data_IF_433896067324
#
_entry.id   IF_433896067324
#
_cell.length_a   1.000
_cell.length_b   1.000
_cell.length_c   1.000
_cell.angle_alpha   90.00
_cell.angle_beta   90.00
_cell.angle_gamma   90.00
#
_symmetry.space_group_name_H-M   'P 1'
#
loop_
_entity.id
_entity.type
_entity.pdbx_description
1 polymer ?
#
# COMPACT_ATOMS: atom_id res chain seq x y z
N UNK A 1 -57.73 40.98 -11.00
CA UNK A 1 -58.60 39.77 -11.88
C UNK A 1 -57.82 38.48 -12.33
N UNK A 2 -57.31 37.58 -10.92
CA UNK A 2 -56.21 36.11 -11.66
C UNK A 2 -56.84 35.27 -11.83
N UNK A 3 -56.47 34.48 -13.15
CA UNK A 3 -56.71 33.03 -13.37
C UNK A 3 -55.45 31.85 -13.09
N UNK A 4 -56.54 31.35 -12.17
CA UNK A 4 -55.61 29.65 -11.61
C UNK A 4 -56.29 28.77 -12.64
N UNK A 5 -54.49 28.52 -13.55
CA UNK A 5 -54.55 27.21 -14.06
C UNK A 5 -53.73 26.33 -13.09
N UNK A 6 -54.52 25.34 -13.09
CA UNK A 6 -55.12 23.87 -12.14
C UNK A 6 -54.31 23.08 -12.84
N UNK A 7 -53.13 22.79 -12.54
CA UNK A 7 -52.66 21.79 -12.72
C UNK A 7 -52.57 20.57 -11.86
N UNK A 8 -52.75 19.19 -12.51
CA UNK A 8 -53.69 17.79 -11.71
C UNK A 8 -52.40 17.10 -11.40
N UNK A 9 -52.34 17.27 -10.17
CA UNK A 9 -51.19 16.24 -9.84
C UNK A 9 -50.92 15.08 -10.22
N UNK A 10 -50.25 14.19 -11.03
CA UNK A 10 -49.74 12.47 -11.23
C UNK A 10 -49.00 12.13 -10.27
N UNK A 11 -49.87 11.57 -9.27
CA UNK A 11 -49.22 10.97 -8.18
C UNK A 11 -48.34 9.60 -8.80
N UNK A 12 -47.01 9.09 -8.42
CA UNK A 12 -46.74 8.63 -8.92
C UNK A 12 -46.66 7.17 -7.60
N UNK A 13 -47.28 6.03 -8.20
CA UNK A 13 -47.45 4.93 -7.30
C UNK A 13 -46.36 4.24 -7.57
N UNK A 14 -45.67 4.59 -5.91
CA UNK A 14 -44.34 4.50 -5.25
C UNK A 14 -44.65 2.56 -5.15
N UNK A 15 -44.80 1.94 -5.62
CA UNK A 15 -44.46 0.54 -4.87
C UNK A 15 -43.66 0.22 -3.82
N UNK A 16 -43.62 0.24 -2.96
CA UNK A 16 -42.69 0.07 -1.83
C UNK A 16 -42.05 -1.69 -1.83
N UNK A 17 -41.77 -1.87 -2.54
CA UNK A 17 -41.11 -3.57 -1.97
C UNK A 17 -40.26 -3.22 -0.50
N UNK A 18 -41.10 -4.07 0.29
CA UNK A 18 -40.59 -4.24 1.87
C UNK A 18 -39.86 -5.34 1.60
N UNK A 19 -38.00 -4.97 1.40
CA UNK A 19 -37.16 -6.32 1.53
C UNK A 19 -36.77 -6.24 3.06
N UNK A 20 -37.84 -7.04 3.47
CA UNK A 20 -37.37 -7.90 5.03
C UNK A 20 -36.09 -8.53 5.01
N UNK A 21 -35.03 -7.21 5.55
CA UNK A 21 -33.61 -7.24 6.19
C UNK A 21 -33.80 -8.47 7.54
N UNK A 22 -33.95 -9.46 7.22
CA UNK A 22 -33.88 -10.65 7.85
C UNK A 22 -31.91 -10.28 8.66
N UNK A 23 -31.57 -9.58 9.68
CA UNK A 23 -30.48 -9.46 10.08
C UNK A 23 -30.50 -11.01 11.04
N UNK A 24 -29.67 -11.48 10.49
CA UNK A 24 -29.26 -12.77 11.50
C UNK A 24 -28.05 -11.87 12.03
N UNK A 25 -28.23 -11.70 13.38
CA UNK A 25 -27.34 -11.48 14.90
C UNK A 25 -26.97 -13.27 14.87
N UNK A 26 -25.69 -13.19 14.29
CA UNK A 26 -25.01 -14.74 14.76
C UNK A 26 -24.01 -13.70 16.10
N UNK A 27 -24.65 -14.25 16.75
CA UNK A 27 -23.75 -14.66 18.31
C UNK A 27 -22.31 -14.65 17.89
N UNK A 28 -21.13 -13.60 17.58
CA UNK A 28 -19.91 -13.54 18.40
C UNK A 28 -19.30 -14.56 19.22
N UNK A 29 -19.43 -15.93 19.12
CA UNK A 29 -18.44 -17.00 20.16
C UNK A 29 -17.20 -16.07 20.01
N UNK A 30 -16.91 -15.43 20.93
CA UNK A 30 -15.05 -15.45 21.37
C UNK A 30 -14.72 -16.54 21.76
N UNK A 31 -14.11 -17.49 20.48
CA UNK A 31 -13.25 -18.72 20.74
C UNK A 31 -12.23 -18.06 21.48
N UNK A 32 -11.93 -18.31 22.44
CA UNK A 32 -10.87 -17.78 23.44
C UNK A 32 -9.64 -18.87 23.09
N UNK A 33 -9.02 -18.78 21.95
CA UNK A 33 -8.18 -19.22 21.41
C UNK A 33 -6.95 -19.35 22.76
N UNK A 34 -6.42 -20.50 23.45
CA UNK A 34 -5.15 -20.20 24.51
C UNK A 34 -3.95 -19.73 23.56
N UNK A 35 -3.49 -18.50 23.92
CA UNK A 35 -2.41 -17.88 23.34
C UNK A 35 -0.94 -19.04 23.85
N UNK A 36 -0.50 -19.60 23.31
CA UNK A 36 0.82 -20.26 23.68
C UNK A 36 1.48 -19.22 24.43
N UNK A 37 1.63 -19.22 25.39
CA UNK A 37 2.85 -18.46 26.23
C UNK A 37 4.19 -18.23 25.80
N UNK A 38 4.14 -17.49 24.35
CA UNK A 38 5.57 -17.33 24.08
C UNK A 38 6.20 -16.60 25.02
N UNK A 39 7.40 -17.66 25.27
CA UNK A 39 8.51 -17.12 26.41
C UNK A 39 8.62 -15.62 26.24
N UNK A 40 9.11 -14.40 26.51
CA UNK A 40 9.00 -13.10 26.89
C UNK A 40 10.81 -13.19 26.21
N UNK A 41 10.32 -12.68 24.62
CA UNK A 41 11.51 -12.67 23.73
C UNK A 41 11.41 -11.08 24.16
N UNK A 42 12.78 -10.65 25.52
CA UNK A 42 12.62 -9.31 24.89
C UNK A 42 13.39 -9.01 23.49
N UNK A 43 12.57 -8.14 22.92
CA UNK A 43 12.38 -7.22 21.77
C UNK A 43 14.02 -7.15 21.62
N UNK A 44 14.97 -7.55 20.88
CA UNK A 44 16.10 -7.16 20.37
C UNK A 44 15.97 -5.52 19.67
N UNK A 45 16.43 -4.76 21.16
CA UNK A 45 16.12 -2.97 20.50
C UNK A 45 15.97 -2.76 18.92
N UNK A 46 14.60 -2.60 18.58
CA UNK A 46 14.57 -2.25 17.27
C UNK A 46 15.13 -0.90 16.99
N UNK A 47 16.45 -0.87 16.19
CA UNK A 47 16.98 -0.13 16.01
C UNK A 47 16.32 1.18 15.12
N UNK A 48 15.38 1.75 15.57
CA UNK A 48 15.18 2.79 14.58
C UNK A 48 16.03 3.68 13.86
N UNK A 49 15.97 3.91 13.01
CA UNK A 49 16.96 4.37 12.28
C UNK A 49 16.48 6.22 12.11
N UNK A 50 16.91 6.70 13.26
CA UNK A 50 16.72 7.97 13.50
C UNK A 50 17.64 9.08 12.38
N UNK A 51 16.45 9.49 11.91
CA UNK A 51 16.75 10.54 11.07
C UNK A 51 16.24 12.05 11.30
N UNK A 52 17.01 12.85 11.37
CA UNK A 52 16.97 14.68 11.03
C UNK A 52 16.14 15.01 9.97
N UNK A 53 15.37 15.94 9.75
CA UNK A 53 15.11 16.53 8.62
C UNK A 53 15.40 17.66 8.36
N UNK A 54 16.42 18.03 7.48
CA UNK A 54 16.62 19.41 6.90
C UNK A 54 16.18 19.85 5.69
N UNK A 55 15.51 21.50 5.52
CA UNK A 55 15.45 21.72 4.33
C UNK A 55 16.13 22.95 4.49
N UNK A 56 17.33 22.50 3.36
CA UNK A 56 17.96 24.22 2.81
C UNK A 56 17.44 24.71 1.96
N UNK A 57 17.59 26.13 2.22
CA UNK A 57 17.33 26.99 1.01
C UNK A 57 18.03 28.29 0.98
N UNK A 58 18.95 27.50 1.96
CA UNK A 58 20.20 28.67 1.57
C UNK A 58 20.58 29.47 -0.21
N UNK A 59 20.59 28.38 -1.23
CA UNK A 59 20.51 28.55 -2.40
C UNK A 59 19.45 29.49 -3.12
N UNK A 60 18.41 30.13 -2.32
CA UNK A 60 17.74 30.47 -2.80
C UNK A 60 17.77 32.29 -2.60
N UNK A 61 17.38 33.04 -4.01
CA UNK A 61 18.02 34.38 -3.45
C UNK A 61 17.33 34.83 -2.28
N UNK A 62 18.53 36.26 -2.28
CA UNK A 62 18.52 36.56 -0.76
C UNK A 62 16.99 37.41 -1.10
N UNK A 63 16.68 37.80 -0.07
CA UNK A 63 14.79 39.17 -0.01
C UNK A 63 14.05 38.62 -0.92
N UNK A 64 14.25 37.76 -1.17
CA UNK A 64 12.79 37.01 -1.85
C UNK A 64 11.98 36.81 -1.26
N UNK A 65 10.62 37.12 -1.00
CA UNK A 65 9.66 37.16 -0.50
C UNK A 65 9.13 35.60 -0.20
N UNK A 66 9.63 34.95 -1.61
CA UNK A 66 9.13 33.15 -2.08
C UNK A 66 10.27 32.46 -0.93
N UNK A 67 11.60 32.83 -0.33
CA UNK A 67 12.55 32.15 0.24
C UNK A 67 12.04 32.27 1.65
N UNK A 68 11.04 33.15 2.34
CA UNK A 68 10.86 32.92 3.69
C UNK A 68 9.38 31.96 3.33
N UNK A 69 8.26 32.30 2.42
CA UNK A 69 7.08 31.85 2.18
C UNK A 69 7.32 30.20 1.63
N UNK A 70 7.82 29.57 0.56
CA UNK A 70 8.55 28.31 0.61
C UNK A 70 9.21 27.71 1.55
N UNK A 71 10.07 28.28 2.50
CA UNK A 71 10.84 27.53 3.42
C UNK A 71 9.80 27.49 4.55
N UNK A 72 8.93 28.33 4.63
CA UNK A 72 7.57 27.68 6.13
C UNK A 72 6.55 27.17 5.41
N UNK A 73 6.40 26.90 3.74
CA UNK A 73 5.13 26.12 3.02
C UNK A 73 6.60 25.05 3.15
N UNK A 74 6.95 24.52 2.41
CA UNK A 74 7.94 23.13 2.66
C UNK A 74 8.30 22.50 4.02
N UNK A 75 8.45 23.48 5.20
CA UNK A 75 8.85 23.13 6.23
C UNK A 75 7.50 21.85 7.00
N UNK A 76 5.88 23.25 6.74
CA UNK A 76 5.20 22.59 7.49
C UNK A 76 4.80 21.42 6.38
N UNK A 77 4.66 21.81 5.36
CA UNK A 77 4.01 20.54 4.43
C UNK A 77 4.72 19.13 4.29
N UNK A 78 5.99 19.68 4.40
CA UNK A 78 7.47 17.94 4.33
C UNK A 78 6.75 17.43 5.66
N UNK A 79 7.55 18.30 6.48
CA UNK A 79 7.05 17.72 7.65
C UNK A 79 5.96 17.42 8.62
N UNK A 80 4.89 17.53 8.04
CA UNK A 80 3.87 17.30 8.50
C UNK A 80 3.47 15.51 7.51
N UNK A 81 3.29 15.68 6.20
CA UNK A 81 3.67 14.72 5.40
C UNK A 81 4.07 13.05 5.67
N UNK A 82 5.88 13.74 6.03
CA UNK A 82 6.85 13.03 6.18
C UNK A 82 6.82 12.66 7.60
N UNK A 83 6.21 12.90 8.57
CA UNK A 83 6.30 12.36 10.08
C UNK A 83 5.25 11.19 9.68
N UNK A 84 4.25 11.19 9.30
CA UNK A 84 3.19 10.44 8.90
C UNK A 84 3.72 9.33 8.66
N UNK A 85 4.39 9.51 7.46
CA UNK A 85 4.95 8.22 6.88
C UNK A 85 6.04 7.43 7.12
N UNK A 86 6.80 8.26 7.76
CA UNK A 86 8.21 7.74 8.55
C UNK A 86 7.56 7.03 9.79
N UNK A 87 6.86 7.72 10.68
CA UNK A 87 5.99 6.70 11.81
C UNK A 87 5.65 5.82 11.54
N UNK A 88 4.94 5.84 10.03
CA UNK A 88 4.08 4.23 9.81
C UNK A 88 5.41 3.22 9.20
N UNK A 89 6.56 3.82 9.21
CA UNK A 89 7.37 2.96 8.63
C UNK A 89 8.55 2.86 9.73
N UNK A 90 8.04 3.01 10.89
CA UNK A 90 9.34 2.41 12.31
C UNK A 90 10.11 4.10 12.67
N UNK A 91 10.35 4.48 11.06
CA UNK A 91 11.29 5.89 11.31
C UNK A 91 10.89 6.95 12.13
N UNK A 92 11.78 7.44 13.87
CA UNK A 92 11.57 7.93 14.13
C UNK A 92 12.24 9.81 13.92
N UNK A 93 11.61 10.40 13.85
CA UNK A 93 12.14 11.81 13.38
C UNK A 93 12.58 12.34 14.59
N UNK A 94 13.80 12.81 14.75
CA UNK A 94 14.76 13.72 15.95
C UNK A 94 15.56 14.66 15.72
N UNK A 95 15.17 16.04 16.29
CA UNK A 95 15.76 17.22 16.08
C UNK A 95 17.12 17.48 16.14
N UNK A 96 17.92 16.38 17.53
CA UNK A 96 19.08 16.45 17.98
C UNK A 96 19.69 15.04 17.75
N UNK A 97 20.50 15.16 18.25
CA UNK A 97 21.39 13.42 18.41
C UNK A 97 21.02 12.64 17.00
N UNK A 98 20.72 13.06 15.76
CA UNK A 98 20.25 11.83 14.51
C UNK A 98 21.48 11.56 13.74
N UNK A 99 21.22 9.85 13.61
CA UNK A 99 22.20 8.88 13.35
C UNK A 99 22.38 9.19 11.16
N UNK A 100 21.28 10.08 11.11
CA UNK A 100 21.30 10.17 9.87
C UNK A 100 20.64 11.94 9.37
N UNK A 101 20.94 12.94 8.32
CA UNK A 101 20.36 14.04 8.31
C UNK A 101 19.79 13.91 6.82
N UNK A 102 18.43 13.67 6.88
CA UNK A 102 17.96 13.77 5.37
C UNK A 102 17.61 15.58 5.04
N UNK A 103 18.17 15.34 3.94
CA UNK A 103 18.72 17.42 4.01
C UNK A 103 18.18 17.59 2.25
N UNK A 104 16.98 18.25 2.17
CA UNK A 104 16.07 18.52 1.00
C UNK A 104 16.96 20.27 0.67
N UNK A 105 17.56 20.11 -0.24
CA UNK A 105 17.74 21.54 -1.14
C UNK A 105 16.89 21.66 -2.18
N UNK A 106 16.51 23.55 -1.83
CA UNK A 106 16.34 24.21 -3.03
C UNK A 106 17.35 25.08 -3.79
N UNK A 107 16.87 25.28 -4.73
CA UNK A 107 17.91 26.59 -5.28
C UNK A 107 17.05 26.43 -6.60
N UNK A 108 17.90 28.39 -7.43
CA UNK A 108 17.36 28.65 -8.23
C UNK A 108 17.98 27.87 -9.54
N UNK A 109 17.18 27.78 -10.56
CA UNK A 109 18.45 27.29 -11.70
C UNK A 109 17.88 28.76 -12.82
N UNK A 110 16.95 28.80 -12.40
CA UNK A 110 16.51 30.18 -13.52
C UNK A 110 15.30 30.67 -12.64
N UNK A 111 15.10 32.15 -12.24
CA UNK A 111 14.82 32.94 -11.60
C UNK A 111 13.82 33.20 -12.62
N UNK A 112 14.07 33.99 -13.37
CA UNK A 112 12.79 35.05 -14.96
C UNK A 112 11.89 33.92 -14.72
N UNK A 113 12.35 32.39 -15.20
CA UNK A 113 11.02 31.23 -15.72
C UNK A 113 10.86 30.90 -14.48
N UNK A 114 11.12 31.10 -13.41
CA UNK A 114 10.72 30.07 -12.06
C UNK A 114 10.74 28.96 -12.06
N UNK A 115 12.25 28.39 -12.35
CA UNK A 115 12.43 26.99 -12.92
C UNK A 115 13.33 26.54 -11.49
N UNK A 116 13.30 25.95 -10.27
CA UNK A 116 13.49 25.44 -9.58
C UNK A 116 14.16 24.40 -9.89
N UNK A 117 15.56 24.02 -8.73
CA UNK A 117 15.90 22.47 -8.85
C UNK A 117 15.98 22.23 -7.55
N UNK A 118 15.83 20.97 -7.11
CA UNK A 118 15.56 20.13 -6.03
C UNK A 118 16.66 18.85 -5.73
N UNK A 119 17.07 18.89 -4.71
CA UNK A 119 18.03 17.46 -4.02
C UNK A 119 17.62 17.54 -2.89
N UNK A 120 17.01 15.96 -3.19
CA UNK A 120 17.49 15.00 -1.70
C UNK A 120 18.96 14.23 -1.44
N UNK A 121 19.43 14.44 -0.52
CA UNK A 121 20.43 13.63 -0.10
C UNK A 121 20.24 13.00 1.42
N UNK A 122 20.80 12.36 2.01
CA UNK A 122 21.25 11.53 2.84
C UNK A 122 22.33 11.63 3.36
N UNK A 123 22.98 12.44 4.50
CA UNK A 123 24.07 12.79 5.16
C UNK A 123 24.18 11.49 6.39
N UNK A 124 25.26 11.15 6.37
CA UNK A 124 25.49 9.92 7.47
C UNK A 124 26.97 9.86 7.84
N UNK A 125 27.59 10.22 9.32
CA UNK A 125 28.81 10.09 9.67
C UNK A 125 29.65 11.10 8.78
N UNK A 126 28.84 11.94 7.98
CA UNK A 126 29.69 13.31 7.06
C UNK A 126 29.62 13.31 5.85
N UNK A 127 29.25 11.97 5.70
CA UNK A 127 29.17 11.48 3.74
C UNK A 127 27.77 11.98 3.74
N UNK A 128 27.87 12.58 2.31
CA UNK A 128 26.40 12.70 1.43
C UNK A 128 26.54 11.78 0.85
N UNK A 129 24.71 11.35 0.90
CA UNK A 129 24.90 10.35 -0.65
C UNK A 129 23.31 11.09 -1.19
N UNK A 130 23.35 11.48 -2.57
CA UNK A 130 22.76 12.01 -3.39
C UNK A 130 21.63 11.06 -3.86
N UNK A 131 20.18 10.90 -3.19
CA UNK A 131 19.00 9.87 -3.57
C UNK A 131 18.37 10.48 -4.54
N UNK A 132 18.10 11.81 -4.92
CA UNK A 132 17.51 12.85 -5.89
C UNK A 132 17.08 13.69 -6.42
N UNK A 133 17.45 14.00 -7.15
CA UNK A 133 17.40 15.44 -8.33
C UNK A 133 16.24 15.60 -9.03
N UNK A 134 15.74 16.55 -8.88
CA UNK A 134 14.42 16.96 -9.79
C UNK A 134 14.09 18.18 -10.10
N UNK A 135 13.63 18.66 -11.06
CA UNK A 135 13.73 20.36 -11.66
C UNK A 135 11.91 20.42 -11.90
N UNK A 136 11.66 21.84 -11.33
CA UNK A 136 10.42 22.51 -11.49
C UNK A 136 10.54 23.36 -12.24
N UNK A 137 9.60 23.24 -13.62
CA UNK A 137 10.07 24.05 -14.50
C UNK A 137 8.30 25.18 -14.33
N UNK A 138 8.18 26.41 -14.39
CA UNK A 138 7.09 27.13 -13.90
C UNK A 138 6.27 26.78 -12.65
N UNK A 139 7.28 26.50 -11.43
CA UNK A 139 6.38 26.43 -10.50
C UNK A 139 6.03 27.49 -9.20
N UNK A 140 4.74 27.59 -8.97
CA UNK A 140 4.62 28.70 -7.94
C UNK A 140 4.83 27.53 -6.95
N UNK A 141 5.03 28.37 -5.54
CA UNK A 141 5.19 27.90 -4.03
C UNK A 141 4.82 26.45 -3.79
N UNK A 142 3.21 26.45 -3.53
CA UNK A 142 2.42 25.39 -3.53
C UNK A 142 2.54 24.33 -4.74
N UNK A 143 3.29 24.27 -6.00
CA UNK A 143 3.77 22.97 -6.69
C UNK A 143 4.75 22.56 -6.13
N UNK A 144 5.78 23.92 -6.13
CA UNK A 144 7.08 23.21 -5.48
C UNK A 144 6.92 22.23 -4.06
N UNK A 145 6.10 22.64 -3.17
CA UNK A 145 5.92 22.08 -1.98
C UNK A 145 5.43 20.57 -2.85
N UNK A 146 4.58 20.55 -3.52
CA UNK A 146 4.07 19.30 -4.14
C UNK A 146 4.94 18.23 -4.10
N UNK A 147 5.86 18.86 -5.12
CA UNK A 147 6.99 18.15 -6.13
C UNK A 147 7.77 17.47 -4.72
N UNK A 148 8.72 18.52 -4.13
CA UNK A 148 9.08 18.36 -2.34
C UNK A 148 8.69 16.95 -1.83
N UNK A 149 7.09 16.99 -1.63
CA UNK A 149 6.64 15.98 -1.16
C UNK A 149 6.26 14.55 -1.81
N UNK A 150 5.82 14.54 -3.09
CA UNK A 150 5.93 13.49 -4.12
C UNK A 150 7.47 12.66 -4.42
N UNK A 151 7.97 13.40 -4.55
CA UNK A 151 9.62 12.80 -4.39
C UNK A 151 10.00 12.45 -3.23
N UNK A 152 10.06 12.73 -1.76
CA UNK A 152 10.61 12.49 -0.80
C UNK A 152 9.47 10.79 -0.60
N UNK A 153 8.10 11.02 -1.08
CA UNK A 153 7.21 9.71 -0.92
C UNK A 153 8.11 8.91 -1.93
N UNK A 154 8.48 9.00 -2.72
CA UNK A 154 9.10 8.18 -4.00
C UNK A 154 10.46 7.52 -3.01
N UNK A 155 11.64 8.48 -2.17
CA UNK A 155 12.47 8.52 -1.70
C UNK A 155 12.15 6.92 -0.47
N UNK A 156 11.08 7.48 -0.09
CA UNK A 156 11.09 6.41 1.16
C UNK A 156 11.10 4.57 1.13
N UNK A 157 11.23 4.71 -0.26
CA UNK A 157 11.20 2.54 -0.64
C UNK A 157 12.93 2.64 -0.38
N UNK A 158 13.36 3.77 -0.86
CA UNK A 158 14.77 3.80 -1.22
C UNK A 158 15.53 4.38 0.46
N UNK A 159 15.19 4.61 1.38
CA UNK A 159 15.68 4.79 2.48
C UNK A 159 15.41 3.71 3.75
N UNK A 160 14.95 3.05 3.71
CA UNK A 160 15.15 1.66 4.14
C UNK A 160 16.62 0.71 3.00
N UNK A 161 17.87 1.95 3.14
CA UNK A 161 18.55 1.40 3.05
C UNK A 161 19.49 0.11 3.71
N UNK A 162 19.43 -1.04 3.16
CA UNK A 162 20.38 -2.12 3.41
C UNK A 162 20.73 -1.65 4.90
N UNK A 163 20.31 -2.72 5.47
CA UNK A 163 20.96 -2.91 6.91
C UNK A 163 22.16 -3.46 6.66
N UNK A 164 23.23 -2.78 6.32
CA UNK A 164 24.59 -3.28 6.15
C UNK A 164 24.81 -4.53 7.05
N UNK A 165 24.43 -5.50 6.47
CA UNK A 165 24.46 -6.99 7.01
C UNK A 165 25.35 -7.06 8.02
N UNK A 166 25.73 -6.64 9.39
CA UNK A 166 26.44 -6.70 9.65
C UNK A 166 28.14 -7.31 9.73
N UNK A 167 29.01 -6.71 9.07
CA UNK A 167 29.74 -7.28 7.70
C UNK A 167 30.25 -8.80 8.68
N UNK A 168 29.64 -10.14 7.99
CA UNK A 168 29.53 -10.77 8.83
C UNK A 168 31.26 -10.72 9.29
N UNK A 169 31.44 -10.59 10.22
CA UNK A 169 33.05 -10.60 11.01
C UNK A 169 33.37 -12.26 10.71
N UNK A 170 33.83 -12.15 9.80
CA UNK A 170 34.88 -13.58 9.01
C UNK A 170 35.47 -14.30 10.24
N UNK A 171 34.79 -15.08 10.53
CA UNK A 171 35.18 -15.65 11.84
C UNK A 171 36.29 -16.40 11.72
N UNK A 172 37.95 -15.67 11.95
CA UNK A 172 39.17 -15.84 11.85
C UNK A 172 39.23 -17.18 11.49
N UNK A 173 38.88 -17.21 10.14
CA UNK A 173 39.84 -18.22 9.51
C UNK A 173 41.13 -18.90 10.16
N UNK A 174 40.70 -19.85 10.73
CA UNK A 174 41.97 -20.25 11.04
C UNK A 174 42.78 -21.24 9.96
N UNK A 175 44.12 -20.72 10.04
CA UNK A 175 45.18 -20.94 8.74
C UNK A 175 45.43 -22.41 8.73
N UNK A 176 44.87 -22.51 7.71
CA UNK A 176 44.98 -23.76 6.97
C UNK A 176 46.04 -24.12 6.97
N UNK A 177 46.51 -25.36 7.23
CA UNK A 177 48.24 -25.89 7.01
C UNK A 177 48.09 -25.87 5.60
N UNK A 178 49.79 -25.70 5.64
CA UNK A 178 50.44 -25.27 3.94
C UNK A 178 49.87 -26.46 3.13
N UNK A 179 49.51 -26.16 1.33
CA UNK A 179 49.50 -27.15 0.47
C UNK A 179 50.39 -28.49 0.81
N UNK A 180 49.44 -29.59 0.84
CA UNK A 180 50.46 -30.78 0.33
C UNK A 180 49.48 -31.28 -1.51
N UNK A 181 50.81 -31.29 -2.36
CA UNK A 181 50.42 -31.59 -3.49
C UNK A 181 49.16 -32.23 -4.11
N UNK A 182 48.32 -32.05 -5.42
CA UNK A 182 46.94 -32.94 -5.54
C UNK A 182 47.84 -34.01 -6.19
N UNK A 183 47.60 -35.40 -4.78
CA UNK A 183 46.95 -36.51 -5.84
C UNK A 183 45.90 -37.09 -6.34
N UNK A 184 45.99 -37.32 -7.71
CA UNK A 184 44.60 -37.04 -8.28
C UNK A 184 43.84 -38.90 -7.95
N UNK A 185 42.86 -38.86 -6.86
CA UNK A 185 41.99 -39.69 -6.56
C UNK A 185 40.88 -39.91 -7.75
N UNK A 186 39.83 -41.36 -7.91
CA UNK A 186 39.50 -41.82 -8.94
C UNK A 186 37.98 -41.22 -8.47
N UNK A 187 37.15 -40.95 -9.51
CA UNK A 187 36.39 -40.83 -9.50
C UNK A 187 35.09 -41.59 -8.65
N UNK A 188 34.51 -40.91 -7.86
CA UNK A 188 33.75 -41.51 -6.54
C UNK A 188 32.29 -40.90 -7.34
N UNK A 189 31.38 -42.21 -7.57
CA UNK A 189 29.59 -42.19 -7.87
C UNK A 189 29.55 -41.13 -6.71
N UNK A 190 28.77 -39.94 -7.30
CA UNK A 190 28.56 -39.19 -6.41
C UNK A 190 26.77 -39.31 -5.43
N UNK A 191 26.93 -39.16 -4.31
CA UNK A 191 25.53 -39.66 -3.51
C UNK A 191 24.30 -39.29 -4.56
N UNK A 192 22.96 -40.34 -4.55
CA UNK A 192 22.20 -40.10 -5.10
C UNK A 192 21.07 -38.63 -4.82
N UNK A 193 20.46 -37.87 -5.61
CA UNK A 193 20.10 -36.35 -5.81
C UNK A 193 19.04 -36.30 -4.48
N UNK A 194 19.70 -35.76 -3.51
CA UNK A 194 18.51 -35.52 -2.01
C UNK A 194 17.13 -34.71 -2.36
N UNK A 195 16.25 -35.96 -2.35
CA UNK A 195 14.94 -34.79 -2.54
C UNK A 195 14.82 -33.80 -1.94
N UNK A 196 14.58 -32.79 -3.29
CA UNK A 196 14.24 -31.71 -3.26
C UNK A 196 12.93 -31.68 -2.53
N UNK A 197 13.13 -30.44 -1.59
CA UNK A 197 11.15 -30.02 -1.08
C UNK A 197 10.55 -29.66 -1.75
N UNK A 198 9.37 -30.81 -1.99
CA UNK A 198 8.06 -30.47 -2.63
C UNK A 198 7.28 -28.93 -2.54
N UNK A 199 7.93 -28.34 -3.25
CA UNK A 199 7.45 -27.05 -3.12
C UNK A 199 6.05 -26.74 -2.98
N UNK A 200 5.35 -26.26 -1.85
CA UNK A 200 4.02 -26.69 -1.71
C UNK A 200 3.14 -25.78 -2.75
N UNK A 201 1.82 -27.04 -2.75
CA UNK A 201 1.95 -27.07 -4.21
C UNK A 201 0.51 -25.20 -3.51
N UNK A 202 0.41 -24.26 -4.57
CA UNK A 202 0.47 -23.03 -4.33
C UNK A 202 -1.88 -23.82 -4.11
N UNK A 203 -1.85 -23.28 -3.06
CA UNK A 203 -3.87 -23.09 -2.97
C UNK A 203 -4.70 -22.74 -4.24
N UNK A 204 -5.06 -23.07 -5.10
CA UNK A 204 -5.66 -22.39 -6.30
C UNK A 204 -6.67 -22.42 -5.46
N UNK A 205 -7.35 -21.09 -5.57
CA UNK A 205 -8.60 -20.61 -6.21
C UNK A 205 -9.73 -20.56 -6.55
N UNK A 206 -10.54 -20.84 -6.36
CA UNK A 206 -11.98 -20.86 -7.18
C UNK A 206 -12.35 -19.60 -7.84
N UNK A 207 -13.30 -20.11 -9.17
CA UNK A 207 -13.84 -18.50 -9.91
C UNK A 207 -14.75 -17.73 -9.19
N UNK A 208 -15.28 -18.43 -7.91
CA UNK A 208 -15.79 -17.33 -6.97
C UNK A 208 -14.93 -16.53 -6.13
N UNK A 209 -13.88 -17.05 -5.93
CA UNK A 209 -13.42 -16.69 -4.93
C UNK A 209 -12.33 -15.09 -5.57
N UNK A 210 -12.17 -15.37 -6.99
CA UNK A 210 -12.04 -14.53 -7.86
C UNK A 210 -12.61 -13.23 -7.76
N UNK A 211 -13.72 -13.73 -8.16
CA UNK A 211 -15.21 -12.66 -7.95
C UNK A 211 -15.25 -11.73 -7.04
N UNK A 212 -14.78 -12.73 -5.57
CA UNK A 212 -14.57 -11.87 -4.74
C UNK A 212 -13.49 -11.10 -4.30
N UNK A 213 -12.57 -11.44 -4.63
CA UNK A 213 -11.41 -10.67 -4.67
C UNK A 213 -11.48 -8.99 -5.69
N UNK A 214 -12.54 -9.30 -6.37
CA UNK A 214 -12.74 -8.38 -7.79
C UNK A 214 -13.29 -7.48 -6.79
N UNK A 215 -14.87 -8.04 -6.48
CA UNK A 215 -16.00 -6.73 -5.51
C UNK A 215 -15.10 -6.20 -4.39
N UNK A 216 -14.31 -6.89 -3.87
CA UNK A 216 -13.16 -5.98 -2.51
C UNK A 216 -12.29 -5.16 -2.78
N UNK A 217 -11.69 -5.26 -3.94
CA UNK A 217 -11.00 -4.06 -4.66
C UNK A 217 -11.75 -3.35 -5.04
N UNK A 218 -12.80 -3.47 -5.80
CA UNK A 218 -14.05 -2.17 -6.49
C UNK A 218 -14.32 -1.61 -5.07
N UNK A 219 -14.92 -2.18 -4.28
CA UNK A 219 -15.22 -1.47 -2.61
C UNK A 219 -14.57 -0.68 -2.26
N UNK A 220 -13.31 -1.00 -2.40
CA UNK A 220 -12.36 -0.33 -1.93
C UNK A 220 -11.85 0.89 -2.25
N UNK A 221 -12.06 0.70 -4.03
CA UNK A 221 -11.46 1.76 -4.88
C UNK A 221 -12.77 2.86 -4.72
N UNK A 222 -13.61 2.37 -4.83
CA UNK A 222 -15.15 3.25 -4.52
C UNK A 222 -15.58 3.82 -2.93
N UNK A 223 -14.75 3.35 -2.21
CA UNK A 223 -14.75 4.04 -0.43
C UNK A 223 -14.11 5.23 -0.79
N UNK A 224 -13.09 4.60 -1.19
CA UNK A 224 -11.90 5.99 -0.98
C UNK A 224 -12.68 6.96 -1.80
N UNK A 225 -12.33 6.95 -2.99
CA UNK A 225 -13.05 7.80 -3.71
C UNK A 225 -14.47 8.73 -3.33
N UNK A 226 -15.19 7.94 -2.82
CA UNK A 226 -16.05 8.41 -1.84
C UNK A 226 -15.60 9.58 -0.81
N UNK A 227 -15.29 8.89 -0.06
CA UNK A 227 -14.14 9.75 1.06
C UNK A 227 -13.32 10.96 0.69
N UNK A 228 -12.75 11.15 -0.62
CA UNK A 228 -12.58 12.06 -1.24
C UNK A 228 -13.59 13.04 -1.08
N UNK A 229 -14.46 12.83 -2.02
CA UNK A 229 -15.41 13.54 -2.11
C UNK A 229 -16.16 13.82 -1.20
N UNK A 230 -16.15 13.23 0.36
CA UNK A 230 -16.99 13.78 1.47
C UNK A 230 -16.45 14.83 2.07
N UNK A 231 -14.86 14.67 2.31
CA UNK A 231 -13.90 15.92 2.72
C UNK A 231 -13.63 16.97 1.76
N UNK A 232 -13.74 17.32 0.48
CA UNK A 232 -13.40 17.80 -0.07
C UNK A 232 -14.78 19.03 0.18
N UNK A 233 -14.21 20.68 0.03
CA UNK A 233 -14.61 21.79 0.24
C UNK A 233 -16.04 22.26 -0.45
N UNK A 234 -17.00 22.84 -0.46
CA UNK A 234 -18.16 23.33 -1.14
C UNK A 234 -16.99 23.91 -2.28
N UNK A 235 -17.10 23.72 -3.54
CA UNK A 235 -16.33 24.09 -4.32
C UNK A 235 -18.09 25.67 -5.29
N UNK A 236 -17.17 26.30 -4.73
CA UNK A 236 -18.40 27.84 -5.35
C UNK A 236 -17.99 27.90 -7.11
N UNK A 237 -19.22 27.36 -7.44
CA UNK A 237 -19.33 28.00 -8.98
C UNK A 237 -19.90 29.19 -9.52
N UNK A 238 -19.58 30.14 -9.51
CA UNK A 238 -20.54 31.20 -10.45
C UNK A 238 -21.18 30.45 -11.14
N UNK A 239 -22.54 30.77 -11.11
CA UNK A 239 -23.73 30.65 -11.79
C UNK A 239 -23.74 31.01 -13.47
N UNK A 240 -23.32 30.69 -14.41
CA UNK A 240 -23.06 31.03 -15.61
C UNK A 240 -23.69 32.04 -16.54
N UNK A 241 -24.82 32.10 -15.91
CA UNK A 241 -26.08 33.04 -16.23
C UNK A 241 -26.93 34.47 -15.11
N UNK A 242 -26.22 34.44 -14.05
CA UNK A 242 -26.71 35.47 -13.12
C UNK A 242 -25.83 35.70 -12.11
N UNK A 243 -25.22 37.00 -12.21
CA UNK A 243 -23.84 37.86 -11.58
C UNK A 243 -24.02 37.71 -10.18
N UNK A 244 -25.03 37.57 -9.60
CA UNK A 244 -25.58 37.46 -8.27
C UNK A 244 -26.29 36.43 -7.47
N UNK A 245 -26.22 35.08 -7.89
CA UNK A 245 -26.66 33.97 -7.12
C UNK A 245 -25.56 32.67 -7.53
N UNK A 246 -24.55 32.64 -6.06
CA UNK A 246 -24.10 31.81 -5.85
C UNK A 246 -24.76 30.14 -5.38
N UNK A 247 -24.89 29.54 -6.70
CA UNK A 247 -25.38 28.34 -6.02
C UNK A 247 -24.38 27.37 -5.41
N UNK A 248 -24.51 27.20 -3.55
CA UNK A 248 -23.65 26.11 -2.89
C UNK A 248 -23.96 24.93 -3.26
N UNK A 249 -23.56 23.91 -3.90
CA UNK A 249 -23.66 22.47 -4.38
C UNK A 249 -22.94 21.64 -3.06
N UNK A 250 -23.57 21.25 -2.47
CA UNK A 250 -22.80 20.40 -1.30
C UNK A 250 -22.83 18.95 -1.56
N UNK A 251 -21.50 18.48 -1.79
CA UNK A 251 -20.62 17.06 -2.16
C UNK A 251 -20.95 16.07 -1.12
N UNK A 252 -21.04 16.89 0.09
CA UNK A 252 -20.92 15.48 1.24
C UNK A 252 -21.85 14.63 0.91
N UNK A 253 -23.47 14.42 0.98
CA UNK A 253 -24.43 13.61 1.12
C UNK A 253 -23.72 12.23 -0.16
N UNK A 254 -23.41 13.18 -1.35
CA UNK A 254 -22.87 12.07 -2.46
C UNK A 254 -21.60 11.05 -2.01
N UNK A 255 -20.53 11.86 -1.42
CA UNK A 255 -19.01 10.92 -0.95
C UNK A 255 -19.96 10.34 0.01
N UNK A 256 -20.67 10.08 1.34
CA UNK A 256 -21.04 9.54 2.04
C UNK A 256 -21.82 8.23 1.67
N UNK A 257 -22.37 8.61 0.52
CA UNK A 257 -23.31 7.27 -0.10
C UNK A 257 -22.58 6.60 -0.93
N UNK A 258 -21.26 6.98 -1.43
CA UNK A 258 -20.02 6.81 -2.17
C UNK A 258 -19.63 5.74 -0.98
N UNK A 259 -18.99 6.15 -0.14
CA UNK A 259 -18.48 5.43 1.15
C UNK A 259 -19.24 4.23 1.76
N UNK A 260 -20.83 4.43 1.65
CA UNK A 260 -21.47 3.35 2.04
C UNK A 260 -21.65 2.23 0.92
N UNK A 261 -21.79 2.87 -0.03
CA UNK A 261 -21.61 1.58 -1.13
C UNK A 261 -20.46 1.02 -1.43
N UNK A 262 -19.19 1.46 -1.45
CA UNK A 262 -17.66 0.81 -1.19
C UNK A 262 -17.80 -0.15 -0.35
N UNK A 263 -18.62 0.26 1.40
CA UNK A 263 -18.23 -0.47 2.04
C UNK A 263 -19.00 -1.84 1.86
N UNK A 264 -20.09 -1.88 1.50
CA UNK A 264 -20.95 -2.76 0.84
C UNK A 264 -20.67 -3.83 -0.10
N UNK A 265 -20.12 -3.71 -0.68
CA UNK A 265 -19.03 -3.85 -2.06
C UNK A 265 -17.80 -5.35 -0.99
N UNK A 266 -17.32 -3.98 -0.25
CA UNK A 266 -16.19 -5.07 0.51
C UNK A 266 -16.79 -6.20 1.55
N UNK A 267 -17.63 -5.90 2.09
CA UNK A 267 -18.96 -7.14 2.90
C UNK A 267 -19.15 -7.99 1.88
N UNK A 268 -19.81 -7.88 0.67
CA UNK A 268 -19.61 -8.88 0.08
C UNK A 268 -18.94 -9.61 -0.73
N UNK A 269 -17.29 -9.47 -1.22
CA UNK A 269 -16.41 -9.74 -1.78
C UNK A 269 -16.12 -10.48 -0.54
N UNK A 270 -15.60 -10.43 0.78
CA UNK A 270 -15.23 -11.07 2.01
C UNK A 270 -16.70 -12.14 2.08
N UNK A 271 -17.54 -11.96 1.89
CA UNK A 271 -18.38 -13.14 1.84
C UNK A 271 -18.47 -14.00 1.04
N UNK A 272 -18.19 -13.98 -0.40
CA UNK A 272 -18.07 -14.73 -1.66
C UNK A 272 -16.61 -15.45 -1.60
N UNK A 273 -15.25 -14.77 -0.81
CA UNK A 273 -14.15 -15.91 -0.59
C UNK A 273 -14.66 -16.56 0.16
N UNK A 274 -15.37 -16.09 1.81
CA UNK A 274 -15.36 -17.40 2.54
C UNK A 274 -16.42 -18.44 2.40
N UNK A 275 -17.22 -18.13 1.25
CA UNK A 275 -17.83 -19.19 1.05
C UNK A 275 -17.24 -20.26 0.30
N UNK A 276 -16.49 -19.62 -0.79
CA UNK A 276 -15.26 -19.94 -1.90
C UNK A 276 -14.37 -21.20 -0.98
N UNK A 277 -13.90 -20.88 -0.02
CA UNK A 277 -12.97 -21.30 0.94
C UNK A 277 -13.92 -22.79 1.64
N UNK A 278 -15.15 -22.41 2.21
CA UNK A 278 -16.14 -23.24 2.97
C UNK A 278 -16.63 -24.29 1.87
N UNK A 279 -16.98 -24.14 0.60
CA UNK A 279 -17.09 -25.24 -0.29
C UNK A 279 -16.03 -25.96 -0.84
N UNK A 280 -14.84 -24.98 -1.17
CA UNK A 280 -13.66 -25.72 -1.63
C UNK A 280 -13.15 -27.13 -0.24
N UNK A 281 -13.37 -26.52 1.11
CA UNK A 281 -12.88 -27.17 2.16
C UNK A 281 -13.98 -28.64 2.41
N UNK A 282 -14.93 -28.56 1.94
CA UNK A 282 -15.86 -29.49 2.25
C UNK A 282 -15.73 -30.47 0.77
N UNK A 283 -15.52 -29.67 -0.72
CA UNK A 283 -15.29 -30.33 -1.54
C UNK A 283 -14.07 -31.49 -1.09
N UNK A 284 -12.80 -31.24 -0.87
CA UNK A 284 -11.30 -31.92 -0.15
C UNK A 284 -11.89 -33.00 0.54
N UNK A 285 -12.50 -32.52 2.16
CA UNK A 285 -12.94 -33.18 2.83
C UNK A 285 -13.32 -34.60 1.94
N UNK A 286 -14.40 -34.42 1.21
CA UNK A 286 -14.96 -35.56 0.39
C UNK A 286 -14.03 -36.09 -0.29
N UNK A 287 -13.41 -35.51 -1.36
CA UNK A 287 -12.54 -35.27 -2.32
C UNK A 287 -11.29 -36.51 -1.69
N UNK A 288 -10.73 -36.80 -0.53
CA UNK A 288 -9.38 -37.81 0.17
C UNK A 288 -10.37 -39.02 0.73
N UNK A 289 -11.67 -39.00 0.42
CA UNK A 289 -11.73 -40.28 0.45
C UNK A 289 -12.38 -40.86 -0.98
N UNK A 290 -12.18 -40.14 -1.62
CA UNK A 290 -12.71 -40.70 -3.04
C UNK A 290 -11.30 -41.46 -4.30
N UNK A 291 -11.53 -42.96 -4.35
CA UNK A 291 -11.32 -43.78 -4.82
C UNK A 291 -11.45 -42.87 -6.67
N UNK A 292 -10.57 -42.25 -7.24
CA UNK A 292 -10.73 -41.33 -8.72
C UNK A 292 -10.36 -42.48 -10.14
N UNK A 293 -11.30 -42.14 -10.72
CA UNK A 293 -11.49 -42.91 -11.95
C UNK A 293 -10.58 -41.08 -12.90
N UNK A 294 -9.40 -41.72 -12.95
CA UNK A 294 -8.16 -40.79 -13.60
C UNK A 294 -8.38 -41.60 -15.13
N UNK A 295 -8.96 -40.52 -16.12
CA UNK A 295 -8.74 -40.65 -17.64
C UNK A 295 -7.00 -41.19 -18.23
N UNK A 296 -6.70 -41.99 -18.68
CA UNK A 296 -5.51 -41.74 -18.59
C UNK A 296 -5.40 -42.18 -21.10
N UNK A 297 -4.57 -41.58 -21.34
CA UNK A 297 -4.56 -40.84 -22.69
C UNK A 297 -3.09 -41.61 -22.91
N UNK A 298 -2.95 -42.91 -23.61
CA UNK A 298 -1.25 -43.20 -23.96
C UNK A 298 -1.54 -42.96 -25.12
N UNK A 299 -0.10 -43.14 -26.26
CA UNK A 299 -0.07 -43.56 -27.66
C UNK A 299 -0.92 -44.14 -28.04
N UNK A 300 -1.08 -45.50 -27.46
CA UNK A 300 -1.43 -46.79 -27.79
C UNK A 300 -2.96 -47.39 -27.45
N UNK A 301 -3.48 -45.94 -26.66
CA UNK A 301 -4.73 -45.89 -26.53
C UNK A 301 -5.48 -44.98 -25.31
N UNK A 302 -6.58 -44.72 -25.33
CA UNK A 302 -7.68 -44.43 -23.99
C UNK A 302 -7.66 -45.31 -23.49
N UNK A 303 -7.80 -45.25 -22.27
CA UNK A 303 -8.17 -46.04 -20.65
C UNK A 303 -8.45 -45.14 -19.75
N UNK A 304 -9.35 -45.86 -18.50
CA UNK A 304 -9.82 -45.45 -17.08
C UNK A 304 -8.80 -46.38 -16.26
N UNK A 305 -7.93 -45.74 -15.13
CA UNK A 305 -7.04 -46.01 -14.39
C UNK A 305 -8.18 -45.66 -13.20
N UNK A 306 -7.93 -46.63 -12.51
CA UNK A 306 -8.66 -46.40 -10.86
C UNK A 306 -7.72 -46.44 -9.86
N UNK A 307 -7.37 -45.02 -8.94
CA UNK A 307 -6.75 -44.87 -8.07
C UNK A 307 -6.85 -44.58 -6.74
N UNK A 308 -6.89 -44.97 -5.56
CA UNK A 308 -7.21 -45.34 -4.35
C UNK A 308 -6.18 -45.16 -3.47
N UNK A 309 -6.01 -44.49 -2.47
CA UNK A 309 -4.84 -44.64 -1.55
C UNK A 309 -5.89 -45.48 -0.48
N UNK A 310 -5.42 -46.60 -0.02
CA UNK A 310 -5.80 -47.57 1.03
C UNK A 310 -5.07 -47.42 2.15
#
# INVERSE_FOLDING_TARGET
MPQRHRRQGVEPMIRTYSLVALAFMAPLTVVSVPVPCSAHVEPAPETYAITRLEVDVSKLKDGSPMKQSVAKLARAEVTDAMLAELTRRGVTLVDEDAQATLRVSLWWEDYEKSHYGIKAEVIRDGQSRILMTDECELCDEAKVAHVVTDMLSGLMGHLVIEREEPAQVEAPVEPEPAETEPEVEPQTDGPPPEDQPEQPHAKRIGGVGYAGIAAAAAGLGVGIGGLVVAVQTPAERLASNDDTTTEVVNRRPLGLALVGTGAGLVVAGAVLIAVDQTVLRKRRERGTSTTALVPTLSPYGAGLAWVGRF
#
